data_IF_394012225288
#
_entry.id   IF_394012225288
#
_cell.length_a   1.000
_cell.length_b   1.000
_cell.length_c   1.000
_cell.angle_alpha   90.00
_cell.angle_beta   90.00
_cell.angle_gamma   90.00
#
_symmetry.space_group_name_H-M   'P 1'
#
loop_
_entity.id
_entity.type
_entity.pdbx_description
1 polymer ?
#
# COMPACT_ATOMS: atom_id res chain seq x y z
N UNK A 1 33.28 31.02 -70.72
CA UNK A 1 34.04 30.28 -70.10
C UNK A 1 33.22 30.62 -68.51
N UNK A 2 32.59 29.05 -68.31
CA UNK A 2 31.22 28.92 -67.46
C UNK A 2 31.86 28.98 -65.79
N UNK A 3 31.29 30.31 -65.61
CA UNK A 3 31.56 29.98 -63.48
C UNK A 3 30.13 29.86 -63.13
N UNK A 4 29.72 29.15 -61.96
CA UNK A 4 28.56 28.58 -61.44
C UNK A 4 28.16 27.57 -61.88
N UNK A 5 27.93 26.46 -60.67
CA UNK A 5 27.01 26.19 -60.16
C UNK A 5 27.54 24.76 -59.59
N UNK A 6 28.44 24.56 -58.50
CA UNK A 6 28.32 23.54 -57.62
C UNK A 6 27.77 24.20 -56.45
N UNK A 7 25.71 23.92 -56.98
CA UNK A 7 25.20 23.98 -55.75
C UNK A 7 24.59 22.74 -55.70
N UNK A 8 24.64 22.14 -54.42
CA UNK A 8 23.48 21.18 -53.86
C UNK A 8 23.76 19.65 -54.40
N UNK A 9 24.58 19.31 -54.60
CA UNK A 9 24.31 17.79 -54.82
C UNK A 9 24.17 16.54 -53.37
N UNK A 10 25.55 17.55 -52.59
CA UNK A 10 25.10 17.02 -51.21
C UNK A 10 23.68 17.54 -50.29
N UNK A 11 23.03 18.13 -50.85
CA UNK A 11 21.20 18.41 -49.81
C UNK A 11 20.40 17.33 -50.08
N UNK A 12 20.64 16.05 -50.84
CA UNK A 12 19.31 15.11 -51.36
C UNK A 12 20.70 13.64 -50.72
N UNK A 13 21.37 13.46 -50.27
CA UNK A 13 21.68 13.02 -49.59
C UNK A 13 21.47 12.42 -48.20
N UNK A 14 21.01 14.19 -47.77
CA UNK A 14 20.97 13.79 -46.34
C UNK A 14 19.67 13.70 -45.72
N UNK A 15 18.36 13.80 -46.82
CA UNK A 15 17.36 13.90 -46.52
C UNK A 15 16.96 11.73 -46.81
N UNK A 16 17.89 11.11 -47.27
CA UNK A 16 17.23 9.53 -47.35
C UNK A 16 17.85 9.23 -45.82
N UNK A 17 18.48 9.90 -45.35
CA UNK A 17 19.41 9.34 -43.93
C UNK A 17 18.35 9.41 -43.27
N UNK A 18 17.72 10.45 -42.89
CA UNK A 18 16.78 11.02 -41.46
C UNK A 18 15.27 10.58 -41.57
N UNK A 19 15.38 9.50 -42.69
CA UNK A 19 14.00 9.33 -42.67
C UNK A 19 13.91 7.51 -42.03
N UNK A 20 15.21 7.62 -42.16
CA UNK A 20 15.83 5.66 -41.71
C UNK A 20 16.17 5.80 -40.13
N UNK A 21 16.09 6.62 -39.27
CA UNK A 21 16.82 6.77 -37.93
C UNK A 21 15.57 6.71 -36.81
N UNK A 22 14.37 6.91 -37.14
CA UNK A 22 13.13 6.99 -36.41
C UNK A 22 12.92 5.72 -35.82
N UNK A 23 13.22 4.70 -36.34
CA UNK A 23 12.73 3.38 -35.94
C UNK A 23 13.63 2.66 -34.82
N UNK A 24 14.52 3.42 -34.15
CA UNK A 24 15.38 2.53 -32.80
C UNK A 24 14.24 3.04 -31.42
N UNK A 25 13.48 2.04 -31.04
CA UNK A 25 13.35 1.70 -29.97
C UNK A 25 12.52 2.79 -29.42
N UNK A 26 10.68 3.17 -29.64
CA UNK A 26 10.16 3.24 -28.30
C UNK A 26 10.05 2.10 -28.09
N UNK A 27 10.60 2.00 -26.70
CA UNK A 27 10.32 0.81 -25.17
C UNK A 27 8.99 0.66 -25.10
N UNK A 28 8.63 -0.64 -26.04
CA UNK A 28 7.38 -1.12 -25.72
C UNK A 28 7.02 -1.01 -24.27
N UNK A 29 6.07 0.08 -24.05
CA UNK A 29 5.75 0.28 -22.31
C UNK A 29 5.42 -1.39 -22.01
N UNK A 30 6.43 -1.61 -21.18
CA UNK A 30 6.34 -2.74 -20.31
C UNK A 30 4.73 -2.63 -19.88
N UNK A 31 3.92 -3.57 -20.46
CA UNK A 31 2.37 -3.67 -20.43
C UNK A 31 2.79 -4.39 -18.52
N UNK A 32 2.32 -2.90 -17.46
CA UNK A 32 2.33 -3.54 -16.31
C UNK A 32 1.79 -4.20 -15.93
N UNK A 33 1.93 -5.52 -15.98
CA UNK A 33 1.25 -6.69 -15.58
C UNK A 33 0.68 -6.33 -14.03
N UNK A 34 -1.09 -6.57 -14.65
CA UNK A 34 -1.83 -5.55 -13.35
C UNK A 34 -1.24 -6.87 -12.16
N UNK A 35 -0.81 -6.02 -11.10
CA UNK A 35 -0.03 -6.55 -10.04
C UNK A 35 -1.30 -7.02 -9.46
N UNK A 36 -1.60 -7.98 -9.20
CA UNK A 36 -2.65 -8.73 -7.96
C UNK A 36 -2.56 -7.64 -7.13
N UNK A 37 -3.45 -7.33 -6.12
CA UNK A 37 -3.57 -6.47 -5.61
C UNK A 37 -2.71 -7.25 -4.08
N UNK A 38 -1.70 -6.89 -4.04
CA UNK A 38 -0.93 -7.67 -2.68
C UNK A 38 -1.03 -7.28 -1.40
N UNK A 39 -1.33 -7.93 -0.81
CA UNK A 39 -1.11 -7.15 0.57
C UNK A 39 0.45 -6.82 1.09
N UNK A 40 0.55 -6.03 1.34
CA UNK A 40 2.03 -5.13 2.41
C UNK A 40 2.28 -6.20 3.59
N UNK A 41 3.66 -7.06 2.83
CA UNK A 41 4.15 -7.95 3.82
C UNK A 41 4.75 -7.43 4.89
N UNK A 42 5.26 -8.27 5.67
CA UNK A 42 6.33 -7.52 7.20
C UNK A 42 7.79 -7.26 6.29
N UNK A 43 8.39 -7.54 4.67
CA UNK A 43 9.19 -7.95 4.47
C UNK A 43 9.22 -6.34 3.75
N UNK A 44 8.10 -5.74 3.19
CA UNK A 44 8.00 -4.95 2.44
C UNK A 44 8.17 -3.70 3.59
N UNK A 45 7.37 -4.30 4.30
CA UNK A 45 7.06 -3.02 5.73
C UNK A 45 8.58 -2.42 6.42
N UNK A 46 9.03 -3.44 6.31
CA UNK A 46 10.72 -3.29 6.90
C UNK A 46 11.49 -2.16 5.62
N UNK A 47 10.99 -2.18 4.65
CA UNK A 47 11.81 -1.59 3.66
C UNK A 47 11.24 0.23 3.65
N UNK A 48 10.34 -0.04 4.15
CA UNK A 48 9.17 1.50 3.53
C UNK A 48 9.38 2.53 4.32
N UNK A 49 9.57 3.52 3.61
CA UNK A 49 9.70 5.10 4.58
C UNK A 49 8.45 5.10 5.77
N UNK A 50 9.38 5.96 6.98
CA UNK A 50 8.44 6.25 7.76
C UNK A 50 7.27 6.69 6.79
N UNK A 51 7.76 7.91 5.85
CA UNK A 51 6.15 8.13 5.53
C UNK A 51 4.98 7.49 4.50
N UNK A 52 5.50 6.09 4.02
CA UNK A 52 4.90 5.43 3.49
C UNK A 52 4.18 4.53 4.34
N UNK A 53 4.40 4.09 6.01
CA UNK A 53 4.28 3.34 6.95
C UNK A 53 2.91 4.44 7.46
N UNK A 54 3.26 5.39 7.79
CA UNK A 54 2.49 6.51 8.11
C UNK A 54 1.45 6.54 7.09
N UNK A 55 1.00 6.60 5.79
CA UNK A 55 0.26 6.58 4.56
C UNK A 55 -0.35 5.39 4.87
N UNK A 56 0.67 4.02 5.03
CA UNK A 56 -0.76 2.57 4.99
C UNK A 56 -1.57 2.89 6.79
N UNK A 57 -1.29 3.28 7.47
CA UNK A 57 -2.04 3.49 8.91
C UNK A 57 -2.81 4.45 8.96
N UNK A 58 -2.59 5.42 7.83
CA UNK A 58 -3.70 6.70 8.14
C UNK A 58 -5.10 5.47 7.22
N UNK A 59 -4.35 5.12 5.82
CA UNK A 59 -5.64 4.20 4.84
C UNK A 59 -6.21 2.82 6.31
N UNK A 60 -6.03 2.45 7.08
CA UNK A 60 -6.20 1.28 7.77
C UNK A 60 -7.22 2.26 8.63
N UNK A 61 -7.24 3.66 9.10
CA UNK A 61 -7.92 4.40 10.09
C UNK A 61 -9.44 4.94 9.40
N UNK A 62 -9.03 5.13 7.96
CA UNK A 62 -9.56 5.50 7.08
C UNK A 62 -10.92 4.31 7.06
N UNK A 63 -10.69 3.01 6.88
CA UNK A 63 -11.13 1.83 6.98
C UNK A 63 -11.97 1.60 8.22
N UNK A 64 -11.38 1.67 8.98
CA UNK A 64 -12.53 2.16 10.22
C UNK A 64 -13.16 2.90 10.23
N UNK A 65 -13.12 4.12 9.50
CA UNK A 65 -14.44 4.73 9.79
C UNK A 65 -15.42 4.38 8.83
N UNK A 66 -15.19 3.93 7.55
CA UNK A 66 -15.97 3.65 6.61
C UNK A 66 -16.58 2.53 7.49
N UNK A 67 -16.51 1.73 8.09
CA UNK A 67 -17.10 0.52 8.36
C UNK A 67 -17.84 1.56 9.43
N UNK A 68 -17.54 2.12 10.38
CA UNK A 68 -18.80 2.57 11.67
C UNK A 68 -19.80 3.66 11.39
N UNK A 69 -19.29 4.12 9.99
CA UNK A 69 -20.69 5.13 9.30
C UNK A 69 -21.25 3.79 8.76
N UNK A 70 -20.95 2.94 8.36
CA UNK A 70 -21.77 2.17 7.51
C UNK A 70 -22.99 1.31 8.50
N UNK A 71 -21.91 0.85 9.65
CA UNK A 71 -23.17 0.06 10.85
C UNK A 71 -24.12 1.11 11.72
N UNK A 72 -23.56 2.73 11.94
CA UNK A 72 -24.68 3.36 12.75
C UNK A 72 -25.81 3.92 11.37
N UNK A 73 -25.28 3.95 10.39
CA UNK A 73 -26.62 4.85 9.28
C UNK A 73 -26.96 3.66 9.21
N UNK A 74 -26.79 2.34 9.23
CA UNK A 74 -27.96 1.01 8.45
C UNK A 74 -29.00 1.17 9.44
N UNK A 75 -30.12 1.06 9.44
CA UNK A 75 -30.97 0.31 10.63
C UNK A 75 -31.06 -1.07 11.29
N UNK A 76 -31.14 -1.41 12.05
CA UNK A 76 -31.45 -2.65 12.97
C UNK A 76 -31.53 -4.19 12.47
N UNK A 77 -30.57 -4.36 10.92
CA UNK A 77 -30.72 -5.43 10.84
C UNK A 77 -29.91 -6.18 11.42
N UNK A 78 -30.29 -7.24 11.73
CA UNK A 78 -29.09 -8.16 12.35
C UNK A 78 -27.74 -8.82 11.44
N UNK A 79 -26.54 -8.56 11.41
CA UNK A 79 -26.14 -9.04 10.11
C UNK A 79 -26.85 -10.10 10.02
N UNK A 80 -26.99 -11.23 9.02
CA UNK A 80 -27.23 -12.61 8.80
C UNK A 80 -25.97 -13.41 9.71
N UNK A 81 -26.57 -14.37 10.32
CA UNK A 81 -25.27 -14.72 11.56
C UNK A 81 -24.00 -14.83 11.21
N UNK A 82 -23.43 -14.80 9.96
CA UNK A 82 -22.35 -15.48 9.65
C UNK A 82 -21.26 -14.12 9.14
N UNK A 83 -21.58 -12.77 9.36
CA UNK A 83 -20.55 -11.44 9.43
C UNK A 83 -20.20 -10.84 10.17
N UNK A 84 -19.48 -11.53 11.25
CA UNK A 84 -18.71 -10.94 12.21
C UNK A 84 -17.47 -10.51 11.73
N UNK A 85 -17.90 -8.78 11.66
CA UNK A 85 -16.71 -8.01 11.50
C UNK A 85 -15.60 -8.06 12.05
N UNK A 86 -14.54 -7.91 11.56
CA UNK A 86 -12.77 -7.75 12.64
C UNK A 86 -13.22 -6.47 13.00
N UNK A 87 -13.73 -5.33 12.03
CA UNK A 87 -13.67 -4.18 12.44
C UNK A 87 -13.59 -3.15 13.93
N UNK A 88 -14.78 -3.67 14.35
CA UNK A 88 -15.13 -3.25 15.86
C UNK A 88 -14.05 -3.64 16.49
N UNK A 89 -13.49 -4.67 16.43
CA UNK A 89 -12.09 -5.62 17.35
C UNK A 89 -10.95 -4.58 16.87
N UNK A 90 -10.52 -3.74 15.61
CA UNK A 90 -9.52 -3.18 15.46
C UNK A 90 -10.16 -1.81 15.72
N UNK A 91 -10.88 -0.95 15.66
CA UNK A 91 -11.41 -0.20 16.10
C UNK A 91 -11.03 0.20 17.66
N UNK A 92 -11.60 -0.91 18.36
CA UNK A 92 -10.89 -0.96 19.58
C UNK A 92 -9.58 -0.80 20.03
N UNK A 93 -9.02 -1.52 18.96
CA UNK A 93 -7.31 -1.61 19.39
C UNK A 93 -6.45 -0.29 19.37
N UNK A 94 -7.13 0.43 18.27
CA UNK A 94 -6.04 1.56 17.45
C UNK A 94 -6.33 2.88 18.73
N UNK A 95 -7.65 2.71 19.56
CA UNK A 95 -7.88 3.76 20.07
C UNK A 95 -7.28 4.37 21.03
N UNK A 96 -7.30 5.73 20.88
CA UNK A 96 -6.21 6.47 21.52
C UNK A 96 -4.86 6.32 21.38
N UNK A 97 -4.50 5.33 20.60
CA UNK A 97 -3.11 5.10 19.99
C UNK A 97 -2.45 6.24 18.70
N UNK A 98 -1.31 6.66 18.97
CA UNK A 98 -1.07 7.53 17.60
C UNK A 98 -0.17 6.42 16.39
N UNK A 99 -0.11 7.12 15.20
CA UNK A 99 0.35 6.29 14.25
C UNK A 99 1.67 6.14 14.58
N UNK A 100 2.50 7.09 15.37
CA UNK A 100 3.96 6.54 15.73
C UNK A 100 3.95 5.23 16.39
N UNK A 101 3.07 5.45 17.45
CA UNK A 101 3.19 3.94 18.25
C UNK A 101 2.67 2.75 17.24
N UNK A 102 1.61 2.46 16.62
CA UNK A 102 1.07 2.18 15.55
C UNK A 102 2.43 1.48 14.76
N UNK A 103 3.32 2.07 14.41
CA UNK A 103 3.98 2.23 13.86
C UNK A 103 5.53 0.89 14.65
N UNK A 104 5.65 1.80 14.92
CA UNK A 104 6.77 1.15 16.44
C UNK A 104 6.65 -0.10 17.15
N UNK A 105 4.83 -0.56 17.33
CA UNK A 105 4.32 -1.91 17.50
C UNK A 105 4.56 -2.97 16.58
N UNK A 106 4.70 -2.63 15.04
CA UNK A 106 4.97 -3.70 13.98
C UNK A 106 6.24 -3.02 13.60
N UNK A 107 7.00 -2.68 13.67
CA UNK A 107 8.09 -2.87 13.84
C UNK A 107 8.63 -4.09 15.07
N UNK A 108 8.23 -3.56 16.09
CA UNK A 108 8.98 -4.72 17.17
C UNK A 108 8.45 -5.74 16.76
N UNK A 109 7.32 -6.09 16.27
CA UNK A 109 6.63 -6.89 15.82
C UNK A 109 6.88 -8.31 15.09
N UNK A 110 7.60 -7.50 13.73
CA UNK A 110 8.50 -7.98 13.02
C UNK A 110 10.31 -8.62 12.91
N UNK A 111 10.66 -7.49 14.02
CA UNK A 111 12.19 -7.31 14.38
C UNK A 111 12.18 -8.68 15.34
N UNK A 112 11.09 -8.84 16.27
CA UNK A 112 10.77 -9.76 17.53
C UNK A 112 10.03 -11.59 16.72
N UNK A 113 9.80 -11.73 15.46
CA UNK A 113 9.22 -12.52 14.79
C UNK A 113 9.74 -12.63 13.16
N UNK A 114 10.62 -13.05 12.89
CA UNK A 114 11.54 -12.87 11.81
C UNK A 114 11.41 -14.01 10.85
N UNK A 115 10.60 -15.05 11.62
CA UNK A 115 9.79 -16.28 10.83
C UNK A 115 8.27 -15.40 10.51
N UNK A 116 7.49 -14.76 10.67
CA UNK A 116 6.30 -14.08 10.19
C UNK A 116 6.53 -12.78 9.59
N UNK A 117 7.53 -12.66 8.94
CA UNK A 117 7.82 -11.90 7.80
C UNK A 117 7.34 -11.41 6.67
N UNK A 118 6.96 -12.68 6.20
CA UNK A 118 5.98 -13.43 4.96
C UNK A 118 4.73 -12.98 5.06
N UNK A 119 3.96 -12.65 6.50
CA UNK A 119 2.37 -12.24 6.49
C UNK A 119 2.03 -10.92 6.33
N UNK A 120 0.97 -10.72 6.39
CA UNK A 120 0.54 -9.20 5.93
C UNK A 120 0.39 -8.36 7.10
N UNK A 121 0.60 -6.93 7.01
CA UNK A 121 0.70 -6.15 7.98
C UNK A 121 0.02 -5.75 8.99
N UNK A 122 -1.40 -5.73 8.10
CA UNK A 122 -2.21 -6.22 8.79
C UNK A 122 -2.63 -7.18 10.05
N UNK A 123 -1.91 -8.09 9.73
CA UNK A 123 -2.35 -9.41 11.08
C UNK A 123 -1.12 -8.94 11.83
N UNK A 124 -0.46 -8.33 11.53
CA UNK A 124 0.88 -7.94 12.81
C UNK A 124 0.06 -6.27 13.61
N UNK A 125 -0.63 -5.54 13.07
CA UNK A 125 -1.01 -5.42 13.78
C UNK A 125 -2.29 -5.53 14.43
N UNK A 126 -2.94 -6.95 14.28
CA UNK A 126 -3.95 -7.62 15.36
C UNK A 126 -2.76 -7.98 16.18
N UNK A 127 -2.37 -9.01 15.83
CA UNK A 127 -1.33 -9.16 17.08
C UNK A 127 -0.36 -8.49 17.64
N UNK A 128 0.44 -7.52 17.58
CA UNK A 128 1.00 -6.35 18.00
C UNK A 128 0.29 -5.49 18.94
N UNK A 129 -1.12 -5.23 18.62
CA UNK A 129 -1.91 -4.14 18.94
C UNK A 129 -3.41 -4.31 19.47
N UNK A 130 -3.46 -4.50 18.47
CA UNK A 130 -4.95 -4.86 19.02
C UNK A 130 -5.60 -6.31 20.08
N UNK A 131 -4.76 -7.44 19.55
CA UNK A 131 -5.30 -8.62 20.65
C UNK A 131 -4.60 -8.29 21.54
N UNK A 132 -3.43 -7.54 22.46
CA UNK A 132 -2.98 -7.15 23.85
C UNK A 132 -4.00 -6.63 24.38
N UNK A 133 -4.65 -5.37 23.60
CA UNK A 133 -5.53 -4.58 24.37
C UNK A 133 -6.89 -5.57 24.98
N UNK A 134 -7.35 -5.71 23.38
CA UNK A 134 -8.79 -6.66 23.96
C UNK A 134 -8.46 -7.60 24.97
N UNK A 135 -6.96 -8.49 25.38
CA UNK A 135 -7.18 -9.14 26.61
C UNK A 135 -7.20 -8.30 27.75
N UNK A 136 -6.21 -7.35 28.03
CA UNK A 136 -6.51 -5.98 29.02
C UNK A 136 -7.49 -5.98 29.54
N UNK A 137 -8.58 -5.30 28.58
CA UNK A 137 -9.77 -5.16 28.72
C UNK A 137 -10.75 -6.12 29.70
N UNK A 138 -10.66 -7.51 29.19
CA UNK A 138 -11.26 -8.63 29.42
C UNK A 138 -10.83 -9.20 30.83
N UNK A 139 -9.41 -8.88 31.09
CA UNK A 139 -9.00 -8.73 32.46
C UNK A 139 -9.20 -7.98 33.23
N UNK A 140 -9.40 -6.56 32.78
CA UNK A 140 -9.72 -5.27 34.04
C UNK A 140 -11.39 -5.76 34.39
N UNK A 141 -12.11 -6.48 33.53
CA UNK A 141 -14.02 -6.47 33.63
C UNK A 141 -14.48 -7.86 34.62
N UNK A 142 -13.31 -8.72 34.73
CA UNK A 142 -12.95 -9.93 35.29
C UNK A 142 -12.90 -9.75 37.53
N UNK A 143 -12.32 -8.60 37.16
CA UNK A 143 -11.70 -8.17 38.69
C UNK A 143 -12.49 -6.95 39.14
N UNK A 144 -13.78 -7.22 38.39
CA UNK A 144 -14.44 -6.08 38.86
C UNK A 144 -15.17 -7.23 39.52
#
# INVERSE_FOLDING_TARGET
>A
MRKYRIISVSSLFLLVLAVGLGWLGVPAAEAQQATEAQLLSGNTWQMLSRDNKIAYIWGIGNLVELERTNFETQQPQPPADDRKSFIPYLAYGLRGMSIQQVIEHVDTYYMTHPDQRNQPVLNAIFQAVVMPRLREAKAGARSQ
#
